data_IF_562226746846
#
_entry.id   IF_562226746846
#
_cell.length_a   1.000
_cell.length_b   1.000
_cell.length_c   1.000
_cell.angle_alpha   90.00
_cell.angle_beta   90.00
_cell.angle_gamma   90.00
#
_symmetry.space_group_name_H-M   'P 1'
#
loop_
_entity.id
_entity.type
_entity.pdbx_description
1 polymer ?
#
# COMPACT_ATOMS: atom_id res chain seq x y z
N UNK A 1 -17.05 -42.59 -26.36
CA UNK A 1 -17.18 -41.72 -25.41
C UNK A 1 -18.05 -42.48 -24.05
N UNK A 2 -16.71 -43.33 -23.28
CA UNK A 2 -17.80 -43.65 -22.00
C UNK A 2 -19.14 -42.90 -21.88
N UNK A 3 -20.02 -43.60 -21.32
CA UNK A 3 -22.05 -43.22 -21.20
C UNK A 3 -21.07 -43.32 -19.62
N UNK A 4 -21.20 -41.92 -18.82
CA UNK A 4 -21.51 -41.95 -17.24
C UNK A 4 -22.48 -42.78 -16.72
N UNK A 5 -22.54 -43.99 -15.97
CA UNK A 5 -23.53 -44.92 -15.63
C UNK A 5 -24.68 -43.81 -14.63
N UNK A 6 -26.22 -44.34 -14.69
CA UNK A 6 -27.40 -43.53 -14.22
C UNK A 6 -26.86 -43.15 -12.56
N UNK A 7 -26.07 -44.20 -12.04
CA UNK A 7 -25.77 -43.61 -10.59
C UNK A 7 -24.69 -42.54 -10.24
N UNK A 8 -23.95 -42.48 -11.28
CA UNK A 8 -22.65 -41.50 -11.15
C UNK A 8 -23.78 -40.16 -11.31
N UNK A 9 -24.32 -39.70 -12.48
CA UNK A 9 -25.26 -38.73 -12.59
C UNK A 9 -26.29 -38.41 -11.44
N UNK A 10 -26.47 -39.21 -10.91
CA UNK A 10 -27.74 -39.46 -9.39
C UNK A 10 -26.63 -38.37 -8.35
N UNK A 11 -25.23 -38.63 -8.15
CA UNK A 11 -24.80 -38.72 -7.15
C UNK A 11 -23.98 -37.14 -7.78
N UNK A 12 -23.82 -36.40 -8.49
CA UNK A 12 -23.51 -35.27 -9.32
C UNK A 12 -24.87 -34.37 -8.98
N UNK A 13 -25.93 -35.01 -9.43
CA UNK A 13 -27.05 -34.08 -8.95
C UNK A 13 -26.97 -33.48 -7.42
N UNK A 14 -27.27 -35.13 -6.77
CA UNK A 14 -27.30 -34.62 -5.41
C UNK A 14 -26.40 -33.77 -4.66
N UNK A 15 -25.30 -34.01 -5.29
CA UNK A 15 -23.96 -33.04 -4.66
C UNK A 15 -24.23 -31.19 -5.35
N UNK A 16 -24.80 -31.17 -6.52
CA UNK A 16 -25.04 -30.31 -7.04
C UNK A 16 -26.22 -29.26 -5.89
N UNK A 17 -26.83 -30.45 -5.70
CA UNK A 17 -28.03 -29.71 -5.05
C UNK A 17 -27.65 -29.41 -3.41
N UNK A 18 -26.62 -30.50 -2.63
CA UNK A 18 -26.47 -30.10 -1.22
C UNK A 18 -25.92 -28.77 -1.72
N UNK A 19 -24.90 -28.27 -2.42
CA UNK A 19 -24.13 -27.45 -2.67
C UNK A 19 -24.37 -26.15 -2.73
N UNK A 20 -25.61 -26.10 -3.65
CA UNK A 20 -26.64 -24.83 -3.51
C UNK A 20 -27.30 -24.54 -2.65
N UNK A 21 -27.90 -25.17 -1.98
CA UNK A 21 -28.69 -25.25 -0.55
C UNK A 21 -27.62 -24.48 0.59
N UNK A 22 -26.22 -24.88 0.75
CA UNK A 22 -25.82 -24.56 1.71
C UNK A 22 -24.99 -23.16 1.36
N UNK A 23 -24.62 -23.15 -0.31
CA UNK A 23 -24.54 -21.94 -0.53
C UNK A 23 -25.37 -20.55 -0.35
N UNK A 24 -26.34 -20.84 -0.55
CA UNK A 24 -27.81 -20.53 -0.03
C UNK A 24 -28.02 -20.04 1.20
N UNK A 25 -27.58 -21.01 1.83
CA UNK A 25 -28.19 -20.52 3.57
C UNK A 25 -26.95 -19.93 3.87
N UNK A 26 -25.25 -19.97 3.73
CA UNK A 26 -24.61 -19.44 3.76
C UNK A 26 -24.72 -17.95 3.59
N UNK A 27 -24.99 -17.19 2.44
CA UNK A 27 -25.60 -16.11 1.89
C UNK A 27 -26.56 -15.71 2.57
N UNK A 28 -27.37 -16.27 3.42
CA UNK A 28 -28.61 -16.08 4.05
C UNK A 28 -27.96 -15.85 5.43
N UNK A 29 -26.79 -16.22 6.29
CA UNK A 29 -26.28 -16.21 7.16
C UNK A 29 -25.35 -14.79 7.09
N UNK A 30 -24.53 -14.93 5.94
CA UNK A 30 -23.82 -13.48 6.30
C UNK A 30 -24.96 -12.06 5.88
N UNK A 31 -25.81 -12.23 5.33
CA UNK A 31 -26.34 -10.92 4.63
C UNK A 31 -26.82 -11.16 6.25
N UNK A 32 -27.24 -11.36 7.24
CA UNK A 32 -27.97 -11.54 8.67
C UNK A 32 -27.02 -11.31 10.11
N UNK A 33 -25.35 -11.50 9.07
CA UNK A 33 -24.41 -11.24 9.95
C UNK A 33 -24.47 -9.42 10.04
N UNK A 34 -24.24 -9.34 8.72
CA UNK A 34 -23.79 -8.13 7.84
C UNK A 34 -24.97 -7.37 8.34
N UNK A 35 -26.13 -7.16 8.23
CA UNK A 35 -27.10 -6.10 8.87
C UNK A 35 -26.84 -5.93 10.20
N UNK A 36 -25.98 -6.76 11.05
CA UNK A 36 -26.35 -6.25 12.34
C UNK A 36 -25.66 -4.82 12.99
N UNK A 37 -26.03 -3.67 13.42
CA UNK A 37 -25.94 -2.41 13.31
C UNK A 37 -24.32 -2.30 14.30
N UNK A 38 -24.17 -3.40 14.94
CA UNK A 38 -22.61 -3.53 15.48
C UNK A 38 -21.78 -3.58 14.27
N UNK A 39 -21.73 -4.74 13.75
CA UNK A 39 -20.79 -4.97 12.35
C UNK A 39 -20.56 -3.90 11.26
N UNK A 40 -22.16 -2.94 10.62
CA UNK A 40 -22.23 -2.59 9.77
C UNK A 40 -21.58 -1.13 10.60
N UNK A 41 -21.61 -0.41 11.96
CA UNK A 41 -20.64 0.86 12.66
C UNK A 41 -19.50 0.56 11.97
N UNK A 42 -19.00 -0.42 12.60
CA UNK A 42 -17.39 -0.90 12.74
C UNK A 42 -17.02 -1.09 11.18
N UNK A 43 -17.99 -1.41 10.20
CA UNK A 43 -17.41 -1.41 8.70
C UNK A 43 -17.53 0.09 8.16
N UNK A 44 -18.66 0.80 8.35
CA UNK A 44 -18.10 2.41 7.97
C UNK A 44 -17.48 3.01 8.73
N UNK A 45 -17.22 2.92 9.74
CA UNK A 45 -16.11 2.94 10.37
C UNK A 45 -14.55 3.44 9.74
N UNK A 46 -14.12 1.85 9.20
CA UNK A 46 -12.93 2.16 8.82
C UNK A 46 -12.49 1.98 7.32
N UNK A 47 -14.12 2.14 6.83
CA UNK A 47 -13.66 2.19 5.11
C UNK A 47 -13.66 4.62 5.42
N UNK A 48 -14.81 4.87 5.89
CA UNK A 48 -14.38 6.40 6.36
C UNK A 48 -13.28 6.64 6.01
N UNK A 49 -12.17 6.19 7.57
CA UNK A 49 -11.16 6.17 8.56
C UNK A 49 -10.06 5.81 7.01
N UNK A 50 -10.54 4.97 6.31
CA UNK A 50 -8.94 4.57 5.03
C UNK A 50 -9.18 5.63 3.98
N UNK A 51 -10.76 5.88 3.42
CA UNK A 51 -10.64 6.82 2.65
C UNK A 51 -10.56 8.74 2.80
N UNK A 52 -10.62 8.88 4.57
CA UNK A 52 -9.93 10.20 4.48
C UNK A 52 -8.61 10.22 4.57
N UNK A 53 -8.19 9.38 5.22
CA UNK A 53 -6.71 9.26 5.50
C UNK A 53 -6.30 9.34 3.31
N UNK A 54 -6.90 8.46 2.65
CA UNK A 54 -6.36 8.53 0.85
C UNK A 54 -6.25 9.85 0.42
N UNK A 55 -7.24 10.35 1.05
CA UNK A 55 -7.73 12.02 0.72
C UNK A 55 -6.82 12.87 0.89
N UNK A 56 -6.53 12.91 2.30
CA UNK A 56 -5.41 13.75 3.17
C UNK A 56 -4.23 13.72 2.83
N UNK A 57 -3.58 12.34 2.54
CA UNK A 57 -2.53 11.99 2.26
C UNK A 57 -2.30 12.76 0.34
N UNK A 58 -3.43 12.53 -0.30
CA UNK A 58 -3.38 12.88 -1.46
C UNK A 58 -3.13 14.69 -1.70
N UNK A 59 -3.96 15.36 -0.34
CA UNK A 59 -3.94 16.97 -0.46
C UNK A 59 -2.39 16.79 -0.11
N UNK A 60 -1.77 16.54 0.99
CA UNK A 60 -0.58 16.61 1.32
C UNK A 60 0.30 16.53 0.21
N UNK A 61 0.25 15.53 -0.53
CA UNK A 61 1.30 14.84 -1.66
C UNK A 61 1.46 15.83 -3.08
N UNK A 62 -0.03 15.70 -3.26
CA UNK A 62 0.03 16.95 -5.11
C UNK A 62 -0.56 18.11 -4.65
N UNK A 63 -0.43 18.74 -3.67
CA UNK A 63 -0.87 20.39 -3.34
C UNK A 63 -0.19 20.64 -2.52
N UNK A 64 0.31 20.36 -0.88
CA UNK A 64 0.92 20.78 0.05
C UNK A 64 2.44 20.92 -0.89
N UNK A 65 3.10 20.01 -0.74
CA UNK A 65 4.40 18.77 -1.01
C UNK A 65 4.84 20.00 -2.12
N UNK A 66 4.06 19.99 -3.42
CA UNK A 66 4.54 20.99 -4.43
C UNK A 66 4.86 22.63 -4.07
N UNK A 67 3.37 23.20 -3.15
CA UNK A 67 3.73 24.37 -2.79
C UNK A 67 4.88 24.88 -2.32
N UNK A 68 5.16 23.85 -1.05
CA UNK A 68 6.72 24.17 -0.06
C UNK A 68 7.65 23.80 -0.67
N UNK A 69 7.69 22.53 -1.79
CA UNK A 69 8.65 22.72 -2.96
C UNK A 69 9.48 23.96 -3.66
N UNK A 70 8.57 24.65 -3.88
CA UNK A 70 8.79 26.04 -4.58
C UNK A 70 9.47 27.34 -3.63
N UNK A 71 9.22 26.79 -2.18
CA UNK A 71 9.98 28.10 -1.25
C UNK A 71 11.56 27.47 -1.67
N UNK A 72 12.33 28.95 -1.50
CA UNK A 72 13.64 28.93 -2.03
C UNK A 72 14.54 28.41 -1.19
N UNK A 73 14.00 27.95 -0.02
CA UNK A 73 14.91 27.57 1.22
C UNK A 73 14.80 26.11 1.24
N UNK A 74 14.09 25.37 0.60
CA UNK A 74 13.45 24.18 0.82
C UNK A 74 14.29 23.15 -1.10
N UNK A 75 14.18 24.09 -1.61
CA UNK A 75 14.39 23.75 -3.42
C UNK A 75 14.40 22.30 -3.43
N UNK A 76 13.95 21.93 -4.36
CA UNK A 76 13.35 21.00 -5.92
C UNK A 76 13.68 19.82 -5.96
N UNK A 77 14.35 19.19 -5.15
CA UNK A 77 14.67 17.19 -4.64
C UNK A 77 14.98 17.17 -2.81
N UNK A 78 13.70 17.24 -2.62
CA UNK A 78 13.55 16.59 -1.19
C UNK A 78 14.13 15.02 -1.12
N UNK A 79 13.15 14.30 -2.21
CA UNK A 79 13.95 12.82 -2.48
C UNK A 79 15.55 12.76 -2.31
N UNK A 80 15.91 13.68 -3.10
CA UNK A 80 17.55 13.34 -3.41
C UNK A 80 18.77 14.00 -2.16
N UNK A 81 17.74 14.94 -1.08
CA UNK A 81 18.71 15.09 -0.34
C UNK A 81 18.51 14.00 1.15
N UNK A 82 20.00 13.56 1.11
CA UNK A 82 20.57 12.60 1.86
C UNK A 82 21.98 13.41 2.65
N UNK A 83 21.93 13.12 4.23
CA UNK A 83 23.65 12.95 4.36
C UNK A 83 24.18 11.73 4.74
N UNK A 84 25.57 12.18 4.34
CA UNK A 84 26.60 10.84 4.23
C UNK A 84 27.05 10.84 6.00
N UNK A 85 26.59 9.54 6.40
CA UNK A 85 27.06 9.62 7.82
C UNK A 85 28.80 8.47 7.68
N UNK A 86 28.71 7.88 6.76
CA UNK A 86 30.51 7.72 6.66
C UNK A 86 30.71 7.60 5.14
N UNK A 87 31.70 8.27 4.68
CA UNK A 87 32.06 8.42 3.70
C UNK A 87 32.85 7.03 2.70
N UNK A 88 32.49 6.28 1.86
CA UNK A 88 33.09 5.47 0.89
C UNK A 88 34.33 5.85 0.37
N UNK A 89 34.73 5.48 -0.34
CA UNK A 89 36.36 5.27 -1.17
C UNK A 89 36.62 6.53 -1.91
N UNK A 90 35.58 6.92 -2.36
CA UNK A 90 35.20 8.22 -3.34
C UNK A 90 34.70 9.60 -3.04
N UNK A 91 35.05 9.15 -1.84
CA UNK A 91 34.21 10.68 -0.91
C UNK A 91 35.35 12.16 -1.86
N UNK A 92 33.99 12.40 -2.35
CA UNK A 92 34.87 14.05 -2.57
C UNK A 92 34.33 14.87 -2.31
N UNK A 93 34.81 16.00 -0.71
CA UNK A 93 34.84 17.29 -0.45
C UNK A 93 34.56 18.50 -0.69
N UNK A 94 34.51 18.22 -1.87
CA UNK A 94 34.01 19.76 -3.08
C UNK A 94 32.81 19.38 -3.25
N UNK A 95 31.41 18.58 -2.47
CA UNK A 95 30.51 18.37 -3.05
C UNK A 95 30.04 18.46 -1.60
N UNK A 96 28.71 19.14 -1.59
CA UNK A 96 28.40 19.38 0.04
C UNK A 96 28.01 18.15 0.90
N UNK A 97 27.54 16.70 -0.04
CA UNK A 97 27.47 15.59 0.55
C UNK A 97 28.56 14.17 0.11
N UNK A 98 29.89 14.60 -0.64
CA UNK A 98 30.69 13.60 -1.53
C UNK A 98 30.06 13.04 -2.07
N UNK A 99 28.54 12.98 -2.80
CA UNK A 99 28.25 12.40 -3.58
C UNK A 99 26.84 13.63 -4.82
N UNK A 100 26.46 13.11 -5.82
CA UNK A 100 25.64 13.97 -6.45
C UNK A 100 24.19 12.86 -6.25
N UNK A 101 24.17 11.71 -5.98
CA UNK A 101 22.95 10.86 -5.89
C UNK A 101 22.94 10.34 -4.78
N UNK A 102 21.78 9.95 -4.25
CA UNK A 102 21.71 9.03 -2.91
C UNK A 102 22.09 7.48 -3.57
N UNK A 103 21.96 6.82 -5.22
CA UNK A 103 22.40 5.70 -5.66
C UNK A 103 23.90 5.28 -5.41
N UNK A 104 24.50 7.03 -6.06
CA UNK A 104 25.52 6.59 -5.95
C UNK A 104 26.61 6.43 -4.60
N UNK A 105 26.13 6.95 -3.44
CA UNK A 105 26.98 7.01 -2.15
C UNK A 105 26.47 5.58 -1.79
N UNK A 106 25.39 5.16 -2.11
CA UNK A 106 25.17 3.33 -1.60
C UNK A 106 25.82 2.46 -2.61
N UNK A 107 26.14 3.20 -3.88
CA UNK A 107 27.06 2.30 -4.31
C UNK A 107 28.33 2.30 -4.12
N UNK A 108 28.87 3.40 -3.47
CA UNK A 108 30.62 3.25 -2.89
C UNK A 108 30.48 2.71 -1.64
N UNK A 109 29.62 2.86 -1.14
CA UNK A 109 29.27 1.78 0.32
C UNK A 109 29.25 2.58 1.42
N UNK A 110 28.86 3.77 0.68
CA UNK A 110 29.19 5.07 2.13
C UNK A 110 27.41 4.84 2.70
N UNK A 111 27.45 5.07 4.13
CA UNK A 111 26.76 4.84 5.18
C UNK A 111 26.02 6.02 4.70
N UNK A 112 24.61 5.88 4.24
CA UNK A 112 23.46 7.40 4.02
C UNK A 112 22.00 7.50 5.10
N UNK A 113 22.36 9.12 5.11
CA UNK A 113 20.85 9.34 5.89
C UNK A 113 19.84 9.82 5.51
N UNK A 114 19.14 9.24 4.33
CA UNK A 114 18.42 9.40 3.16
C UNK A 114 17.02 10.80 4.11
N UNK A 115 17.39 11.57 4.75
CA UNK A 115 16.12 12.29 5.71
C UNK A 115 14.97 12.91 4.61
N UNK A 116 15.70 13.38 3.32
CA UNK A 116 14.62 13.44 2.21
C UNK A 116 13.86 12.76 2.07
N UNK A 117 13.56 11.38 2.00
CA UNK A 117 12.42 10.24 1.78
C UNK A 117 11.54 10.08 2.97
N UNK A 118 12.51 10.71 4.34
CA UNK A 118 11.46 10.42 5.84
C UNK A 118 10.73 11.34 5.61
N UNK A 119 10.79 13.08 5.45
CA UNK A 119 9.79 13.97 5.42
C UNK A 119 9.23 14.24 4.46
N UNK A 120 9.10 13.07 2.84
CA UNK A 120 8.36 12.69 1.74
C UNK A 120 7.65 11.72 2.25
N UNK A 121 7.29 10.50 3.53
CA UNK A 121 6.31 9.86 4.09
C UNK A 121 6.27 9.87 5.05
N UNK A 122 7.05 11.30 5.63
CA UNK A 122 5.85 11.73 7.43
C UNK A 122 5.17 13.11 7.20
#
# INVERSE_FOLDING_TARGET
>A
MPRLDDSTQQYLSDAEHGVRTRASSAWDSFTNFALRDNVLEVAVGLILATSFTAVATSLVTDILLPLISLLPFLSRNLDEKFATLLHGPNYNGTIANGYNTKEQALSDGAVVFAYGNFLDKV
#
